data_IF_688850450717
#
_entry.id   IF_688850450717
#
_cell.length_a   1.000
_cell.length_b   1.000
_cell.length_c   1.000
_cell.angle_alpha   90.00
_cell.angle_beta   90.00
_cell.angle_gamma   90.00
#
_symmetry.space_group_name_H-M   'P 1'
#
loop_
_entity.id
_entity.type
_entity.pdbx_description
1 polymer ?
#
# COMPACT_ATOMS: atom_id res chain seq x y z
N UNK A 1 7.39 -2.12 -21.80
CA UNK A 1 5.96 -3.22 -22.60
C UNK A 1 5.47 -4.16 -21.25
N UNK A 2 4.29 -4.08 -20.67
CA UNK A 2 3.92 -5.68 -19.94
C UNK A 2 3.19 -6.35 -20.52
N UNK A 3 3.50 -7.90 -20.35
CA UNK A 3 3.19 -8.98 -21.50
C UNK A 3 1.45 -9.05 -21.59
N UNK A 4 0.58 -8.54 -20.23
CA UNK A 4 -0.23 -9.04 -19.64
C UNK A 4 -0.78 -7.41 -19.49
N UNK A 5 -1.81 -6.59 -20.42
CA UNK A 5 -2.27 -5.27 -19.61
C UNK A 5 -3.25 -5.88 -18.77
N UNK A 6 -3.61 -4.85 -18.28
CA UNK A 6 -4.98 -5.00 -17.51
C UNK A 6 -6.35 -5.00 -18.31
N UNK A 7 -5.92 -3.89 -19.07
CA UNK A 7 -7.21 -3.78 -20.61
C UNK A 7 -6.11 -3.06 -21.65
N UNK A 8 -6.80 -4.03 -22.78
CA UNK A 8 -6.54 -3.72 -24.06
C UNK A 8 -7.94 -3.15 -25.00
N UNK A 9 -7.41 -2.09 -25.75
CA UNK A 9 -7.97 -1.09 -26.65
C UNK A 9 -7.43 -1.16 -27.88
N UNK A 10 -8.69 -1.56 -28.87
CA UNK A 10 -8.11 -2.05 -30.26
C UNK A 10 -8.67 -0.58 -30.90
N UNK A 11 -7.51 -0.18 -31.33
CA UNK A 11 -7.92 1.20 -32.51
C UNK A 11 -8.00 0.51 -33.95
N UNK A 12 -9.29 0.69 -34.70
CA UNK A 12 -8.82 0.21 -35.80
C UNK A 12 -9.48 0.92 -36.79
N UNK A 13 -8.63 1.64 -38.19
CA UNK A 13 -9.58 2.45 -38.71
C UNK A 13 -10.32 2.25 -39.43
N UNK A 14 -11.81 2.81 -39.28
CA UNK A 14 -13.10 2.98 -40.39
C UNK A 14 -13.29 3.70 -41.43
N UNK A 15 -11.95 4.46 -41.34
CA UNK A 15 -11.72 5.65 -42.93
C UNK A 15 -10.71 5.70 -43.56
N UNK A 16 -10.38 5.98 -44.91
CA UNK A 16 -8.90 6.00 -45.21
C UNK A 16 -8.43 7.53 -45.24
N UNK A 17 -7.07 7.53 -44.70
CA UNK A 17 -6.63 8.87 -44.33
C UNK A 17 -6.38 9.83 -45.55
N UNK A 18 -6.33 9.10 -46.76
CA UNK A 18 -6.15 9.99 -48.15
C UNK A 18 -7.53 10.21 -48.80
N UNK A 19 -8.23 9.36 -48.74
CA UNK A 19 -9.48 9.57 -49.63
C UNK A 19 -10.74 9.71 -48.79
N UNK A 20 -10.99 9.25 -47.47
CA UNK A 20 -12.15 9.07 -46.70
C UNK A 20 -12.76 8.28 -46.78
N UNK A 21 -12.83 7.23 -47.89
CA UNK A 21 -13.36 5.77 -48.20
C UNK A 21 -13.83 4.88 -46.82
N UNK A 22 -14.85 4.04 -47.28
CA UNK A 22 -15.19 3.15 -45.39
C UNK A 22 -14.22 1.97 -45.69
N UNK A 23 -13.29 1.35 -44.59
CA UNK A 23 -12.48 0.48 -44.56
C UNK A 23 -13.42 -0.70 -43.36
N UNK A 24 -14.57 -0.21 -43.04
CA UNK A 24 -14.88 -0.85 -41.67
C UNK A 24 -15.30 -2.74 -41.87
N UNK A 25 -15.49 -3.00 -43.74
CA UNK A 25 -15.55 -4.27 -44.39
C UNK A 25 -14.41 -5.42 -44.55
N UNK A 26 -12.78 -4.17 -44.47
CA UNK A 26 -11.77 -4.80 -44.99
C UNK A 26 -11.20 -5.40 -43.68
N UNK A 27 -10.38 -6.23 -44.14
CA UNK A 27 -9.26 -7.04 -43.07
C UNK A 27 -8.08 -6.43 -42.86
N UNK A 28 -8.05 -6.22 -41.25
CA UNK A 28 -7.02 -5.53 -40.60
C UNK A 28 -5.73 -6.16 -40.36
N UNK A 29 -4.93 -5.81 -40.30
CA UNK A 29 -3.23 -6.25 -39.62
C UNK A 29 -2.72 -5.71 -38.57
N UNK A 30 -2.17 -6.53 -37.36
CA UNK A 30 -1.13 -6.02 -36.55
C UNK A 30 -0.33 -5.18 -36.97
N UNK A 31 -0.35 -3.97 -36.29
CA UNK A 31 0.63 -3.28 -36.91
C UNK A 31 1.58 -2.91 -35.58
N UNK A 32 1.06 -2.85 -34.75
CA UNK A 32 2.13 -2.39 -33.27
C UNK A 32 1.14 -2.10 -32.27
N UNK A 33 1.54 -1.80 -30.87
CA UNK A 33 1.01 -1.77 -29.92
C UNK A 33 2.11 -0.66 -28.86
N UNK A 34 1.40 0.47 -28.43
CA UNK A 34 1.73 1.17 -27.25
C UNK A 34 0.98 1.03 -25.87
N UNK A 35 1.99 1.13 -24.82
CA UNK A 35 1.01 0.87 -23.77
C UNK A 35 1.32 2.34 -22.54
N UNK A 36 0.05 2.74 -22.32
CA UNK A 36 0.48 4.13 -20.86
C UNK A 36 -0.08 3.19 -19.58
N UNK A 37 1.34 3.62 -18.34
CA UNK A 37 1.32 2.96 -17.23
C UNK A 37 0.31 4.25 -16.76
N UNK A 38 -0.94 4.43 -15.65
CA UNK A 38 -1.35 5.06 -15.49
C UNK A 38 -1.97 4.69 -13.85
N UNK A 39 -1.80 5.73 -12.87
CA UNK A 39 -2.54 4.85 -11.58
C UNK A 39 -4.01 5.58 -11.58
N UNK A 40 -4.84 4.51 -10.95
CA UNK A 40 -6.23 4.90 -11.31
C UNK A 40 -6.20 5.38 -10.01
N UNK A 41 -7.94 5.83 -10.08
CA UNK A 41 -8.07 6.63 -8.35
C UNK A 41 -8.10 5.09 -6.76
N UNK A 42 -7.34 6.01 -6.23
CA UNK A 42 -6.46 5.59 -4.81
C UNK A 42 -7.82 5.48 -3.64
N UNK A 43 -8.20 3.95 -3.72
CA UNK A 43 -9.26 3.48 -2.62
C UNK A 43 -8.82 3.03 -1.32
N UNK A 44 -9.24 3.41 -0.07
CA UNK A 44 -8.62 2.92 0.87
C UNK A 44 -10.14 1.71 1.37
N UNK A 45 -9.82 0.99 2.13
CA UNK A 45 -11.05 0.35 2.45
C UNK A 45 -10.99 0.28 4.32
N UNK A 46 -12.01 0.86 4.77
CA UNK A 46 -12.77 1.25 6.17
C UNK A 46 -13.20 -0.25 6.61
N UNK A 47 -13.43 -0.80 7.50
CA UNK A 47 -13.78 -1.43 8.31
C UNK A 47 -14.52 -1.07 9.67
N UNK A 48 -15.37 -0.83 9.92
CA UNK A 48 -16.23 0.14 11.28
C UNK A 48 -16.25 -1.77 11.78
N UNK A 49 -15.87 -2.06 12.95
CA UNK A 49 -15.96 -2.92 14.00
C UNK A 49 -17.28 -2.30 14.79
N UNK A 50 -18.47 -3.27 15.09
CA UNK A 50 -19.89 -2.49 16.02
C UNK A 50 -19.37 -3.72 16.79
N UNK A 51 -19.60 -3.52 18.56
CA UNK A 51 -19.57 -4.27 19.77
C UNK A 51 -21.02 -4.09 19.78
N UNK A 52 -21.53 -5.36 20.11
CA UNK A 52 -23.24 -5.19 20.90
C UNK A 52 -22.73 -5.22 22.72
N UNK A 53 -24.18 -5.37 23.12
CA UNK A 53 -23.98 -5.87 24.73
C UNK A 53 -25.95 -6.73 24.88
N UNK A 54 -25.58 -7.28 25.43
CA UNK A 54 -26.98 -8.38 25.69
C UNK A 54 -26.95 -7.97 26.93
N UNK A 55 -28.48 -8.15 27.61
CA UNK A 55 -28.61 -8.43 29.24
C UNK A 55 -29.68 -9.71 29.39
N UNK A 56 -28.66 -10.98 30.11
CA UNK A 56 -29.65 -11.94 30.80
C UNK A 56 -30.43 -11.74 31.39
N UNK A 57 -31.27 -12.65 31.31
CA UNK A 57 -32.97 -12.60 32.59
C UNK A 57 -32.39 -12.45 33.97
N UNK A 58 -31.11 -13.24 34.03
CA UNK A 58 -30.80 -12.86 35.46
C UNK A 58 -29.95 -11.85 35.49
N UNK A 59 -29.56 -10.78 35.04
CA UNK A 59 -29.44 -9.56 35.20
C UNK A 59 -28.07 -8.94 34.90
N UNK A 60 -27.09 -10.47 34.07
CA UNK A 60 -25.76 -9.99 33.84
C UNK A 60 -25.93 -9.38 32.12
N UNK A 61 -25.13 -8.36 32.03
CA UNK A 61 -24.86 -7.83 31.18
C UNK A 61 -23.08 -8.24 30.21
N UNK A 62 -23.37 -8.86 29.24
CA UNK A 62 -22.26 -9.71 28.18
C UNK A 62 -22.55 -8.40 27.00
N UNK A 63 -20.94 -8.47 26.67
CA UNK A 63 -20.81 -7.24 26.24
C UNK A 63 -19.55 -8.07 24.74
N UNK A 64 -19.31 -7.58 23.62
CA UNK A 64 -18.78 -8.41 22.81
C UNK A 64 -17.50 -7.71 22.98
N UNK A 65 -16.14 -7.93 22.51
CA UNK A 65 -15.02 -7.90 22.65
C UNK A 65 -14.80 -7.42 21.43
N UNK A 66 -13.62 -6.27 21.12
CA UNK A 66 -13.18 -5.72 19.70
C UNK A 66 -12.06 -6.26 19.40
N UNK A 67 -11.65 -6.72 18.04
CA UNK A 67 -10.55 -7.44 17.85
C UNK A 67 -9.19 -6.86 17.79
N UNK A 68 -8.47 -7.68 17.97
CA UNK A 68 -7.20 -6.69 18.38
C UNK A 68 -6.35 -5.75 17.54
N UNK A 69 -6.56 -5.88 16.23
CA UNK A 69 -6.18 -5.26 15.39
C UNK A 69 -7.37 -3.51 15.29
N UNK A 70 -8.44 -3.99 16.35
CA UNK A 70 -8.86 -2.49 16.65
C UNK A 70 -8.91 -2.31 18.16
N UNK A 71 -7.93 -1.51 18.74
CA UNK A 71 -7.45 -1.41 19.85
C UNK A 71 -8.28 0.08 20.40
N UNK A 72 -7.53 0.94 19.10
CA UNK A 72 -7.96 2.51 19.49
C UNK A 72 -9.27 3.17 18.23
N UNK A 73 -9.70 3.92 18.57
CA UNK A 73 -11.03 4.41 17.93
C UNK A 73 -10.93 4.43 16.36
N UNK A 74 -9.28 4.70 16.17
CA UNK A 74 -9.14 5.11 14.96
C UNK A 74 -7.97 4.29 15.02
N UNK A 75 -7.51 2.99 13.87
CA UNK A 75 -6.52 2.30 13.55
C UNK A 75 -6.24 1.73 12.37
N UNK A 76 -4.67 1.58 12.00
CA UNK A 76 -4.50 1.71 10.75
C UNK A 76 -3.88 0.66 10.66
N UNK A 77 -4.15 -0.24 9.25
CA UNK A 77 -3.97 -1.46 9.03
C UNK A 77 -2.42 -2.05 8.51
N UNK A 78 -2.05 -2.99 8.45
CA UNK A 78 -0.70 -3.27 8.45
C UNK A 78 -0.09 -3.02 7.05
N UNK A 79 -1.00 -2.74 6.45
CA UNK A 79 -0.08 -1.74 4.58
C UNK A 79 -0.16 -0.79 4.56
N UNK A 80 -0.85 0.16 5.37
CA UNK A 80 -0.40 1.77 5.99
C UNK A 80 0.42 1.49 6.69
N UNK A 81 1.31 0.95 7.54
CA UNK A 81 2.46 0.78 8.51
C UNK A 81 3.70 0.47 7.70
N UNK A 82 3.61 -0.67 6.75
CA UNK A 82 4.64 -0.91 5.92
C UNK A 82 4.97 0.54 5.06
N UNK A 83 3.97 0.76 4.19
CA UNK A 83 3.90 2.08 3.38
C UNK A 83 4.92 3.64 4.38
N UNK A 84 4.70 4.07 5.44
CA UNK A 84 5.00 4.48 6.51
C UNK A 84 6.48 3.90 6.78
N UNK A 85 6.78 3.20 7.27
CA UNK A 85 8.18 2.88 7.03
C UNK A 85 8.77 2.66 5.92
N UNK A 86 8.84 2.20 4.84
CA UNK A 86 9.03 2.64 3.30
C UNK A 86 9.47 3.77 3.18
N UNK A 87 8.26 5.28 3.61
CA UNK A 87 8.43 6.61 3.06
C UNK A 87 9.81 6.66 4.19
N UNK A 88 9.65 6.55 5.38
CA UNK A 88 10.70 7.02 6.33
C UNK A 88 11.69 6.32 6.15
N UNK A 89 12.36 5.16 6.25
CA UNK A 89 13.45 4.59 5.95
C UNK A 89 14.40 4.54 4.71
N UNK A 90 13.34 4.90 3.57
CA UNK A 90 13.71 4.01 2.19
C UNK A 90 13.98 5.20 1.06
N UNK A 91 12.53 6.06 1.76
CA UNK A 91 12.19 7.71 0.68
C UNK A 91 12.57 8.63 1.33
N UNK A 92 13.33 8.28 3.20
CA UNK A 92 13.58 9.65 3.70
C UNK A 92 12.81 10.71 3.79
N UNK A 93 11.47 10.64 3.51
CA UNK A 93 10.08 11.49 3.77
C UNK A 93 10.11 12.18 4.99
N UNK A 94 9.87 13.57 5.56
CA UNK A 94 10.19 13.98 6.95
C UNK A 94 8.70 13.92 7.03
N UNK A 95 8.44 13.78 8.39
CA UNK A 95 7.14 13.41 9.17
C UNK A 95 5.72 14.42 8.17
N UNK A 96 6.19 15.86 8.67
CA UNK A 96 5.32 16.57 7.58
C UNK A 96 4.67 16.46 6.45
N UNK A 97 5.51 15.79 5.76
CA UNK A 97 5.51 15.24 4.24
C UNK A 97 4.90 14.17 3.66
N UNK A 98 5.03 12.90 5.01
CA UNK A 98 4.41 12.20 4.96
C UNK A 98 3.20 12.09 5.19
N UNK A 99 2.61 12.70 6.16
CA UNK A 99 0.98 13.19 6.44
C UNK A 99 0.57 13.95 5.07
N UNK A 100 1.12 15.10 4.67
CA UNK A 100 0.33 16.03 3.60
C UNK A 100 -0.09 14.64 2.67
N UNK A 101 1.58 13.60 1.93
CA UNK A 101 0.86 12.39 1.35
C UNK A 101 0.12 11.71 1.82
N UNK A 102 -0.09 11.01 2.88
CA UNK A 102 -1.14 10.59 3.38
C UNK A 102 -2.62 10.79 3.36
N UNK A 103 -2.69 11.92 3.53
CA UNK A 103 -3.86 13.21 3.56
C UNK A 103 -4.11 13.08 2.26
N UNK A 104 -3.58 13.90 0.91
CA UNK A 104 -3.88 14.10 -0.04
C UNK A 104 -3.68 12.85 -1.12
N UNK A 105 -3.14 12.53 -0.79
CA UNK A 105 -2.87 10.99 -2.20
C UNK A 105 -3.54 10.44 -1.95
N UNK A 106 -3.54 9.51 -0.43
CA UNK A 106 -4.67 8.04 -0.11
C UNK A 106 -5.46 8.86 0.81
N UNK A 107 -6.03 9.77 0.93
CA UNK A 107 -7.14 10.24 1.39
C UNK A 107 -7.51 9.61 3.05
N UNK A 108 -6.17 9.12 3.56
CA UNK A 108 -6.29 8.83 5.05
C UNK A 108 -6.17 9.99 6.07
N UNK A 109 -6.98 10.10 6.75
CA UNK A 109 -6.41 11.05 7.68
C UNK A 109 -5.52 10.94 8.75
N UNK A 110 -4.49 10.98 8.71
CA UNK A 110 -3.49 10.74 9.60
C UNK A 110 -3.11 12.04 10.10
N UNK A 111 -1.62 12.18 11.33
CA UNK A 111 -1.38 12.89 12.06
C UNK A 111 0.33 12.67 12.14
N UNK A 112 0.96 13.69 12.37
CA UNK A 112 2.63 13.43 12.26
C UNK A 112 2.39 12.51 13.88
N UNK A 113 1.90 12.11 14.80
CA UNK A 113 2.29 11.74 15.82
C UNK A 113 1.47 10.46 15.75
N UNK A 114 0.50 10.01 15.20
CA UNK A 114 -0.09 9.13 14.57
C UNK A 114 1.10 7.90 13.52
N UNK A 115 1.86 8.80 12.63
CA UNK A 115 2.88 8.32 11.79
C UNK A 115 3.82 7.68 12.56
N UNK A 116 4.60 8.81 13.46
CA UNK A 116 5.60 8.24 14.63
C UNK A 116 5.12 7.24 15.75
N UNK A 117 4.04 7.02 16.06
CA UNK A 117 3.50 5.95 16.93
C UNK A 117 3.42 4.13 15.94
N UNK A 118 2.85 4.40 14.73
CA UNK A 118 2.99 3.16 13.47
C UNK A 118 4.33 2.88 13.22
N UNK A 119 5.40 4.05 13.10
CA UNK A 119 7.03 3.78 12.60
C UNK A 119 7.45 2.73 13.62
N UNK A 120 7.33 3.21 15.54
CA UNK A 120 7.76 2.44 16.48
C UNK A 120 7.21 1.24 16.83
N UNK A 121 5.65 1.00 16.54
CA UNK A 121 5.22 -0.49 16.20
C UNK A 121 6.14 -1.27 15.42
N UNK A 122 6.12 -0.44 14.64
CA UNK A 122 7.01 -1.53 13.01
C UNK A 122 8.41 -2.04 13.65
N UNK A 123 9.47 -0.71 14.20
CA UNK A 123 10.58 -1.07 15.19
C UNK A 123 10.45 -2.18 15.73
N UNK A 124 9.04 -2.28 16.47
CA UNK A 124 9.15 -3.32 18.05
C UNK A 124 8.96 -4.59 16.93
N UNK A 125 8.43 -4.54 15.81
CA UNK A 125 7.83 -5.70 14.73
C UNK A 125 9.37 -6.19 14.11
N UNK A 126 10.09 -5.44 13.75
CA UNK A 126 11.15 -5.26 12.99
C UNK A 126 12.51 -5.94 14.26
N UNK A 127 12.53 -5.82 15.25
CA UNK A 127 12.92 -6.30 16.35
C UNK A 127 13.99 -7.84 16.58
N UNK A 128 12.82 -8.20 16.36
CA UNK A 128 13.35 -9.76 16.33
C UNK A 128 14.13 -10.24 15.20
N UNK A 129 14.03 -9.38 14.37
CA UNK A 129 14.83 -10.25 12.72
C UNK A 129 16.27 -9.22 12.63
N UNK A 130 16.20 -7.55 13.53
CA UNK A 130 17.51 -7.66 13.54
C UNK A 130 18.26 -8.03 14.34
N UNK A 131 17.54 -8.24 15.41
CA UNK A 131 18.68 -9.33 16.93
C UNK A 131 19.26 -10.43 16.24
N UNK A 132 18.22 -11.16 15.18
CA UNK A 132 18.96 -12.55 14.27
C UNK A 132 19.90 -11.89 13.27
N UNK A 133 19.49 -11.09 12.76
CA UNK A 133 20.98 -10.76 11.62
C UNK A 133 21.89 -10.02 12.74
N UNK A 134 21.50 -9.51 13.58
CA UNK A 134 23.20 -9.00 14.00
C UNK A 134 23.38 -10.37 14.73
N UNK A 135 22.71 -11.52 15.73
CA UNK A 135 23.88 -12.57 16.09
C UNK A 135 24.17 -13.17 15.17
N UNK A 136 24.09 -13.53 13.66
CA UNK A 136 24.58 -13.96 12.98
C UNK A 136 26.05 -13.42 12.07
N UNK A 137 25.74 -12.01 11.84
CA UNK A 137 26.70 -11.05 11.72
C UNK A 137 28.11 -11.62 13.43
N UNK A 138 27.61 -11.46 14.16
CA UNK A 138 28.87 -11.36 15.34
C UNK A 138 29.12 -12.85 15.40
N UNK A 139 28.40 -14.01 14.88
CA UNK A 139 29.01 -15.38 15.09
C UNK A 139 30.14 -15.89 13.51
N UNK A 140 30.09 -14.84 12.47
CA UNK A 140 30.72 -15.10 11.42
C UNK A 140 31.74 -15.46 11.47
N UNK A 141 32.75 -16.67 11.56
CA UNK A 141 34.02 -16.56 10.93
C UNK A 141 34.63 -16.10 9.66
N UNK A 142 33.83 -15.58 8.65
CA UNK A 142 34.24 -15.18 7.45
C UNK A 142 34.09 -13.52 7.41
N UNK A 143 35.63 -12.84 6.69
CA UNK A 143 35.71 -11.46 6.96
C UNK A 143 34.41 -10.93 6.10
N UNK A 144 34.01 -9.89 7.19
CA UNK A 144 32.82 -9.07 7.22
C UNK A 144 32.90 -7.65 6.19
N UNK A 145 32.44 -7.56 4.99
CA UNK A 145 32.88 -6.31 3.88
C UNK A 145 31.97 -5.21 4.82
N UNK A 146 32.03 -4.31 5.62
CA UNK A 146 31.48 -2.93 6.18
C UNK A 146 31.72 -2.05 5.00
N UNK A 147 30.88 -1.34 4.51
CA UNK A 147 31.23 0.13 4.24
C UNK A 147 30.50 0.67 5.54
N UNK A 148 30.97 1.92 5.71
CA UNK A 148 30.95 3.14 6.25
C UNK A 148 29.57 4.03 5.77
N UNK A 149 28.52 4.28 6.15
CA UNK A 149 27.54 5.54 5.92
C UNK A 149 27.80 6.72 6.58
N UNK A 150 28.33 7.78 6.25
CA UNK A 150 28.54 8.67 7.30
C UNK A 150 27.36 9.96 7.04
#
# INVERSE_FOLDING_TARGET
MVEIPDVTEEHIPDYCNCCGNDLSSLPHQYAGSRQVFDIPEIKIKVTEHKVYKKVCPCGCETKSDYPSQANAPVSYGNNIESLIGYFHTRQYLPFKRMQEMFNTVFNIPISEGGIHYLLNKLVTKAEPAYNLIKQEIANSKSPIGSDETE
#
